data_IF_653424551140
#
_entry.id   IF_653424551140
#
_cell.length_a   1.000
_cell.length_b   1.000
_cell.length_c   1.000
_cell.angle_alpha   90.00
_cell.angle_beta   90.00
_cell.angle_gamma   90.00
#
_symmetry.space_group_name_H-M   'P 1'
#
loop_
_entity.id
_entity.type
_entity.pdbx_description
1 polymer ?
#
# COMPACT_ATOMS: atom_id res chain seq x y z
N UNK A 1 13.56 -3.57 26.86
CA UNK A 1 14.82 -4.19 25.39
C UNK A 1 15.01 -3.43 24.81
N UNK A 2 16.18 -3.18 25.15
CA UNK A 2 17.49 -2.15 24.19
C UNK A 2 18.42 -2.94 22.53
N UNK A 3 18.36 -2.85 22.10
CA UNK A 3 19.04 -3.37 20.63
C UNK A 3 20.42 -2.49 20.80
N UNK A 4 21.28 -2.76 21.43
CA UNK A 4 22.71 -2.62 20.93
C UNK A 4 23.35 -2.69 19.69
N UNK A 5 23.95 -1.87 18.96
CA UNK A 5 24.88 -1.72 17.73
C UNK A 5 25.91 -0.94 18.07
N UNK A 6 26.73 -2.38 18.34
CA UNK A 6 28.08 -2.21 18.51
C UNK A 6 28.91 -1.88 17.02
N UNK A 7 29.43 -0.09 17.03
CA UNK A 7 29.91 0.16 15.67
C UNK A 7 29.47 1.58 15.65
N UNK A 8 28.48 2.07 15.89
CA UNK A 8 28.14 3.57 15.22
C UNK A 8 28.01 4.03 17.09
N UNK A 9 28.58 4.96 17.53
CA UNK A 9 28.51 5.48 18.91
C UNK A 9 27.63 4.59 19.88
N UNK A 10 27.82 4.98 21.09
CA UNK A 10 27.21 4.05 22.15
C UNK A 10 25.97 4.69 22.66
N UNK A 11 24.85 4.98 21.32
CA UNK A 11 23.36 5.64 21.73
C UNK A 11 22.72 4.73 21.49
N UNK A 12 22.15 4.34 22.83
CA UNK A 12 20.90 2.69 23.09
C UNK A 12 20.20 3.72 22.53
N UNK A 13 19.39 3.65 21.22
CA UNK A 13 18.17 3.93 20.57
C UNK A 13 16.78 3.45 21.28
N UNK A 14 16.48 4.08 22.36
CA UNK A 14 15.22 3.42 22.88
C UNK A 14 14.14 3.83 22.14
N UNK A 15 13.33 2.90 21.77
CA UNK A 15 11.90 3.39 21.28
C UNK A 15 11.25 3.71 21.99
N UNK A 16 10.63 5.07 22.26
CA UNK A 16 9.27 5.56 22.98
C UNK A 16 8.23 4.29 23.55
N UNK A 17 7.59 3.80 24.45
CA UNK A 17 7.06 2.65 24.86
C UNK A 17 5.56 2.67 24.26
N UNK A 18 5.70 3.87 23.12
CA UNK A 18 4.36 4.03 22.22
C UNK A 18 4.59 4.00 21.42
N UNK A 19 5.88 4.17 20.76
CA UNK A 19 6.56 3.94 19.19
C UNK A 19 5.42 4.05 18.17
N UNK A 20 4.25 3.52 18.05
CA UNK A 20 3.00 2.64 17.68
C UNK A 20 2.14 3.05 18.25
N UNK A 21 1.14 3.78 17.63
CA UNK A 21 -0.40 3.84 18.05
C UNK A 21 -1.09 2.99 17.86
N UNK A 22 -1.17 2.45 17.02
CA UNK A 22 -2.02 1.47 15.75
C UNK A 22 -1.76 1.09 15.02
N UNK A 23 -2.78 1.21 13.94
CA UNK A 23 -2.63 0.63 12.67
C UNK A 23 -3.79 -0.35 12.18
N UNK A 24 -4.10 -0.11 10.91
CA UNK A 24 -5.01 -0.73 9.98
C UNK A 24 -4.66 -1.65 8.75
N UNK A 25 -5.39 -2.31 7.90
CA UNK A 25 -4.88 -2.95 7.40
C UNK A 25 -6.30 -2.78 5.69
N UNK A 26 -6.12 -2.36 4.65
CA UNK A 26 -6.92 -2.03 3.54
C UNK A 26 -6.72 -3.01 2.60
N UNK A 27 -7.91 -3.35 1.89
CA UNK A 27 -7.56 -4.29 0.83
C UNK A 27 -8.31 -4.09 -0.48
N UNK A 28 -7.98 -4.42 -1.80
CA UNK A 28 -8.86 -4.76 -2.90
C UNK A 28 -9.43 -6.23 -2.56
N UNK A 29 -10.80 -6.26 -2.05
CA UNK A 29 -11.62 -7.47 -1.62
C UNK A 29 -12.64 -7.77 -2.58
N UNK A 30 -12.52 -9.19 -3.18
CA UNK A 30 -13.59 -9.51 -4.33
C UNK A 30 -14.48 -10.52 -3.87
N UNK A 31 -15.51 -10.93 -3.74
CA UNK A 31 -16.00 -12.32 -3.91
C UNK A 31 -15.70 -13.24 -4.70
N UNK A 32 -15.58 -14.73 -4.02
CA UNK A 32 -15.44 -15.88 -4.80
C UNK A 32 -15.44 -15.67 -6.46
N UNK A 33 -14.13 -15.94 -6.68
CA UNK A 33 -14.23 -16.83 -8.08
C UNK A 33 -14.00 -14.90 -9.10
N UNK A 34 -14.00 -14.04 -7.98
CA UNK A 34 -13.97 -13.06 -8.97
C UNK A 34 -12.26 -11.97 -9.28
N UNK A 35 -11.92 -11.70 -10.41
CA UNK A 35 -10.93 -11.41 -10.94
C UNK A 35 -10.51 -9.97 -10.65
N UNK A 36 -9.57 -9.70 -10.44
CA UNK A 36 -9.03 -8.41 -9.93
C UNK A 36 -9.32 -7.01 -10.67
N UNK A 37 -10.13 -7.72 -12.32
CA UNK A 37 -10.23 -6.63 -13.29
C UNK A 37 -8.76 -6.34 -14.57
N UNK A 38 -9.34 -5.74 -15.38
CA UNK A 38 -8.38 -5.32 -16.73
C UNK A 38 -7.31 -4.83 -16.19
N UNK A 39 -6.01 -4.88 -16.79
CA UNK A 39 -5.07 -3.33 -16.77
C UNK A 39 -4.65 -2.89 -17.71
N UNK A 40 -5.11 -2.01 -18.42
CA UNK A 40 -4.68 -1.14 -19.24
C UNK A 40 -3.40 -0.68 -19.34
N UNK A 41 -2.56 -0.17 -20.38
CA UNK A 41 -1.29 0.38 -20.57
C UNK A 41 -1.47 1.68 -20.25
N UNK A 42 -0.38 2.46 -20.66
CA UNK A 42 -0.08 3.75 -20.90
C UNK A 42 -0.11 4.89 -20.43
N UNK A 43 -0.92 4.29 -18.74
CA UNK A 43 -0.90 5.53 -17.59
C UNK A 43 -0.98 4.79 -16.17
N UNK A 44 -1.50 5.67 -15.26
CA UNK A 44 -1.20 5.10 -13.92
C UNK A 44 -2.44 5.22 -13.67
N UNK A 45 -3.07 3.75 -13.59
CA UNK A 45 -4.56 3.41 -12.86
C UNK A 45 -4.62 3.25 -12.04
N UNK A 46 -6.11 3.72 -11.07
CA UNK A 46 -6.05 3.69 -9.69
C UNK A 46 -6.69 2.11 -9.15
N UNK A 47 -5.97 1.23 -8.38
CA UNK A 47 -6.57 0.32 -7.66
C UNK A 47 -7.78 0.07 -7.07
N UNK A 48 -8.20 -0.57 -6.95
CA UNK A 48 -9.36 -0.56 -5.73
C UNK A 48 -8.67 -1.03 -4.55
N UNK A 49 -9.39 -0.27 -3.58
CA UNK A 49 -9.20 -0.40 -2.50
C UNK A 49 -10.69 -0.17 -1.49
N UNK A 50 -11.31 -0.99 -0.99
CA UNK A 50 -12.87 -1.39 -0.61
C UNK A 50 -13.23 -2.10 0.60
N UNK A 51 -12.20 -2.93 1.42
CA UNK A 51 -12.40 -3.38 2.58
C UNK A 51 -11.04 -2.52 3.79
N UNK A 52 -11.99 -2.52 4.64
CA UNK A 52 -11.12 -2.24 6.20
C UNK A 52 -10.95 -3.51 6.58
N UNK A 53 -10.23 -4.41 6.32
CA UNK A 53 -10.16 -5.77 6.99
C UNK A 53 -10.05 -5.94 8.47
N UNK A 54 -9.43 -4.91 8.77
CA UNK A 54 -9.16 -4.53 10.47
C UNK A 54 -8.53 -3.42 11.05
N UNK A 55 -8.05 -3.15 11.90
CA UNK A 55 -8.03 -2.02 12.93
C UNK A 55 -7.66 -1.91 13.86
N UNK A 56 -6.58 -1.79 14.96
CA UNK A 56 -5.83 -2.02 16.26
C UNK A 56 -5.24 -0.56 16.54
N UNK A 57 -5.54 -0.70 17.93
CA UNK A 57 -4.56 0.97 18.52
C UNK A 57 -5.91 2.18 18.74
N UNK A 58 -5.28 2.80 18.50
CA UNK A 58 -6.23 4.60 18.70
C UNK A 58 -5.64 5.28 16.78
N UNK A 59 -6.58 4.58 16.18
CA UNK A 59 -6.10 4.75 14.77
C UNK A 59 -7.95 5.60 14.33
N UNK A 60 -8.69 5.56 15.30
CA UNK A 60 -9.58 6.23 15.12
C UNK A 60 -10.81 5.76 13.69
N UNK A 61 -11.48 6.61 13.36
CA UNK A 61 -12.32 6.34 11.91
C UNK A 61 -11.20 6.31 10.98
N UNK A 62 -11.45 5.63 9.99
CA UNK A 62 -10.61 5.35 8.65
C UNK A 62 -11.88 5.01 7.32
N UNK A 63 -11.34 6.64 7.02
CA UNK A 63 -12.71 6.76 5.65
C UNK A 63 -12.13 5.98 4.19
N UNK A 64 -12.79 5.41 3.82
CA UNK A 64 -12.89 4.81 2.44
C UNK A 64 -13.67 5.15 1.46
N UNK A 65 -13.35 5.39 0.57
CA UNK A 65 -14.02 5.87 -0.46
C UNK A 65 -13.59 6.03 -2.16
N UNK A 66 -14.40 5.72 -2.86
CA UNK A 66 -13.31 6.05 -4.29
C UNK A 66 -12.45 5.18 -4.65
N UNK A 67 -11.96 4.17 -3.78
CA UNK A 67 -11.14 3.32 -3.72
C UNK A 67 -9.61 4.40 -2.93
N UNK A 68 -10.30 5.43 -2.19
CA UNK A 68 -8.97 5.93 -1.58
C UNK A 68 -9.26 6.13 -0.29
N UNK A 69 -8.26 6.06 0.74
CA UNK A 69 -8.02 5.73 1.91
C UNK A 69 -8.15 7.39 2.44
N UNK A 70 -9.07 7.76 3.93
CA UNK A 70 -8.68 9.02 4.62
C UNK A 70 -8.25 8.66 6.20
N UNK A 71 -7.00 8.60 6.42
CA UNK A 71 -6.43 8.10 7.62
C UNK A 71 -6.74 9.65 8.70
N UNK A 72 -7.21 9.27 10.13
CA UNK A 72 -7.02 10.01 11.01
C UNK A 72 -5.70 11.46 10.56
N UNK A 73 -5.46 12.18 11.45
CA UNK A 73 -4.42 13.15 12.08
C UNK A 73 -2.97 12.12 12.62
N UNK A 74 -2.06 11.93 11.67
CA UNK A 74 -0.84 11.89 12.35
C UNK A 74 0.28 11.29 11.31
N UNK A 75 1.27 11.13 11.85
CA UNK A 75 1.94 10.24 10.72
C UNK A 75 1.68 8.65 10.66
N UNK A 76 1.93 8.45 9.51
CA UNK A 76 1.55 7.35 8.82
C UNK A 76 3.02 6.23 7.90
N UNK A 77 3.61 5.15 8.47
CA UNK A 77 4.06 4.13 7.40
C UNK A 77 3.00 3.32 6.80
N UNK A 78 3.49 3.88 5.65
CA UNK A 78 2.34 2.81 4.43
C UNK A 78 3.01 2.01 3.94
N UNK A 79 2.79 0.78 4.09
CA UNK A 79 3.40 -0.52 2.90
C UNK A 79 2.32 -0.81 2.52
N UNK A 80 2.20 -1.29 1.04
CA UNK A 80 1.70 -1.61 -0.06
C UNK A 80 1.96 -2.91 -1.08
N UNK A 81 1.39 -3.75 -1.47
CA UNK A 81 1.33 -5.07 -2.50
C UNK A 81 0.83 -4.63 -3.75
N UNK A 82 0.63 -4.20 -4.55
CA UNK A 82 -0.07 -4.39 -6.26
C UNK A 82 0.09 -5.39 -6.75
N UNK A 83 -0.58 -6.71 -7.32
CA UNK A 83 -0.59 -7.88 -7.64
C UNK A 83 -0.62 -7.41 -9.67
N UNK A 84 -0.10 -8.14 -10.33
CA UNK A 84 -0.32 -7.88 -12.16
C UNK A 84 -0.07 -9.23 -12.21
N UNK A 85 -0.93 -9.47 -13.15
CA UNK A 85 -0.95 -10.71 -14.55
C UNK A 85 -0.33 -10.41 -15.62
N UNK A 86 0.00 -11.07 -16.69
CA UNK A 86 0.75 -11.06 -18.28
C UNK A 86 0.55 -9.30 -18.14
N UNK A 87 1.50 -8.45 -17.94
CA UNK A 87 1.68 -7.27 -18.03
C UNK A 87 2.85 -6.54 -18.39
N UNK A 88 3.78 -7.26 -18.91
CA UNK A 88 5.04 -6.63 -18.60
C UNK A 88 5.96 -6.47 -17.41
N UNK A 89 6.35 -5.46 -17.64
CA UNK A 89 7.14 -4.77 -16.20
C UNK A 89 5.65 -3.92 -15.78
N UNK A 90 5.83 -3.84 -14.57
CA UNK A 90 4.82 -2.71 -13.74
C UNK A 90 5.18 -2.15 -12.77
N UNK A 91 5.01 -1.22 -12.11
CA UNK A 91 5.52 -0.09 -11.38
C UNK A 91 3.89 -0.02 -10.41
N UNK A 92 3.59 0.27 -8.97
CA UNK A 92 2.47 1.01 -8.34
C UNK A 92 3.80 2.15 -7.59
N UNK A 93 2.72 3.08 -7.43
CA UNK A 93 2.54 3.49 -6.47
C UNK A 93 1.70 4.15 -5.39
N UNK A 94 2.30 5.08 -3.99
CA UNK A 94 1.01 5.85 -3.85
C UNK A 94 1.05 6.47 -4.24
N UNK A 95 -0.41 7.67 -4.44
CA UNK A 95 -0.51 8.51 -4.93
C UNK A 95 -1.48 10.05 -3.94
N UNK A 96 -1.33 10.43 -3.20
CA UNK A 96 -2.13 11.46 -2.29
C UNK A 96 -2.97 12.58 -2.73
N UNK A 97 -4.01 12.75 -1.93
CA UNK A 97 -4.47 13.59 -2.56
C UNK A 97 -4.05 15.16 -2.88
N UNK A 98 -2.78 15.37 -1.96
CA UNK A 98 -2.15 16.80 -2.30
C UNK A 98 -1.05 16.80 -3.09
N UNK A 99 -0.82 15.63 -4.08
CA UNK A 99 0.66 15.59 -4.90
C UNK A 99 1.66 14.63 -4.44
N UNK A 100 1.18 14.24 -3.00
CA UNK A 100 2.59 13.50 -2.95
C UNK A 100 2.50 12.26 -3.55
N UNK A 101 3.85 11.65 -3.71
CA UNK A 101 4.09 10.28 -4.28
C UNK A 101 5.21 9.84 -4.15
N UNK A 102 4.53 8.28 -4.06
CA UNK A 102 6.00 7.32 -3.20
C UNK A 102 5.65 6.37 -4.75
N UNK A 103 6.82 5.88 -5.16
CA UNK A 103 6.89 4.73 -6.04
C UNK A 103 7.53 3.43 -5.04
N UNK A 104 6.73 2.28 -5.68
CA UNK A 104 7.09 1.15 -5.67
C UNK A 104 8.22 0.23 -6.17
N UNK A 105 8.21 -0.58 -5.61
CA UNK A 105 9.17 -1.65 -7.12
C UNK A 105 8.83 -1.65 -8.30
N UNK A 106 9.51 -2.64 -8.95
CA UNK A 106 9.39 -2.78 -10.08
C UNK A 106 9.21 -4.42 -10.43
N UNK A 107 7.87 -4.83 -10.83
CA UNK A 107 7.89 -6.18 -11.01
C UNK A 107 7.53 -6.40 -12.45
N UNK A 108 7.59 -8.05 -13.15
CA UNK A 108 7.50 -8.29 -14.70
C UNK A 108 6.93 -9.29 -14.24
N UNK A 109 5.92 -9.82 -15.55
CA UNK A 109 5.27 -10.92 -15.35
C UNK A 109 6.08 -11.24 -16.91
N UNK A 110 5.89 -12.63 -17.14
CA UNK A 110 6.21 -13.11 -18.34
C UNK A 110 5.08 -12.81 -19.30
N UNK A 111 5.54 -12.40 -20.56
CA UNK A 111 4.48 -12.02 -21.85
C UNK A 111 3.80 -13.27 -22.40
N UNK A 112 2.65 -13.34 -22.89
CA UNK A 112 1.76 -14.19 -23.00
C UNK A 112 1.66 -15.54 -23.28
N UNK A 113 0.97 -16.59 -22.14
CA UNK A 113 1.16 -17.93 -22.62
C UNK A 113 1.22 -18.31 -20.49
N UNK A 114 1.96 -17.99 -19.72
CA UNK A 114 2.59 -18.36 -18.70
C UNK A 114 1.35 -17.17 -17.37
N UNK A 115 0.25 -17.95 -16.46
CA UNK A 115 -0.34 -17.22 -15.65
C UNK A 115 0.21 -16.95 -14.20
N UNK A 116 1.53 -16.59 -14.58
CA UNK A 116 2.61 -15.77 -13.31
C UNK A 116 1.99 -14.71 -12.92
N UNK A 117 1.87 -14.65 -11.77
CA UNK A 117 1.26 -13.33 -10.65
C UNK A 117 2.61 -12.39 -10.51
N UNK A 118 3.08 -11.69 -10.74
CA UNK A 118 4.08 -10.77 -9.28
C UNK A 118 2.98 -9.38 -9.10
N UNK A 119 4.15 -8.74 -7.89
CA UNK A 119 3.98 -7.54 -7.22
C UNK A 119 4.68 -6.76 -7.22
N UNK A 120 4.62 -5.53 -7.21
CA UNK A 120 5.21 -4.35 -7.00
C UNK A 120 4.65 -4.15 -5.73
N UNK A 121 6.08 -3.96 -4.55
CA UNK A 121 5.52 -3.26 -3.16
C UNK A 121 6.40 -1.90 -2.80
N UNK A 122 5.95 -1.78 -1.78
CA UNK A 122 6.39 -0.25 -2.03
C UNK A 122 5.69 0.17 0.08
N UNK A 123 6.84 0.80 0.54
CA UNK A 123 6.96 1.53 1.81
C UNK A 123 6.97 3.12 1.59
N UNK A 124 6.66 3.63 2.55
CA UNK A 124 6.41 5.60 2.60
C UNK A 124 5.94 5.68 3.72
N UNK A 125 6.80 6.81 4.31
CA UNK A 125 6.06 7.97 5.66
C UNK A 125 5.21 8.86 5.01
N UNK A 126 4.42 9.22 5.46
CA UNK A 126 3.40 10.35 4.75
C UNK A 126 2.96 10.34 6.44
N UNK A 127 2.62 12.30 6.62
CA UNK A 127 1.41 13.16 7.75
C UNK A 127 0.21 13.07 6.83
N UNK A 128 -0.75 12.65 7.28
CA UNK A 128 -2.17 13.13 7.39
C UNK A 128 -2.83 14.58 8.40
N UNK A 129 -3.80 14.97 7.56
CA UNK A 129 -4.59 15.96 8.69
C UNK A 129 -5.76 15.30 9.02
N UNK A 130 -5.99 14.22 8.65
CA UNK A 130 -7.93 14.15 8.91
C UNK A 130 -8.47 13.94 7.89
N UNK A 131 -8.27 14.58 6.77
CA UNK A 131 -9.02 15.35 5.27
C UNK A 131 -8.64 15.02 4.71
N UNK A 132 -7.07 14.51 4.48
CA UNK A 132 -6.24 13.93 2.86
C UNK A 132 -6.66 12.76 3.04
N UNK A 133 -6.57 12.25 1.46
CA UNK A 133 -6.51 10.96 1.77
C UNK A 133 -5.41 10.21 0.76
N UNK A 134 -5.17 8.94 0.54
CA UNK A 134 -4.18 8.56 -0.78
C UNK A 134 -4.90 6.99 -1.29
N UNK A 135 -4.14 6.72 -2.47
CA UNK A 135 -4.89 5.90 -3.22
C UNK A 135 -3.86 5.55 -3.47
N UNK A 136 -3.80 3.49 -4.04
CA UNK A 136 -2.70 2.59 -4.92
C UNK A 136 -2.85 3.08 -6.10
N UNK A 137 -1.80 3.28 -7.06
CA UNK A 137 -2.39 3.62 -8.43
C UNK A 137 -0.89 2.35 -9.28
N UNK A 138 -1.23 1.92 -9.95
CA UNK A 138 -0.39 0.76 -10.86
C UNK A 138 -0.26 1.42 -12.54
N UNK A 139 1.02 1.33 -13.41
CA UNK A 139 1.34 1.42 -14.34
C UNK A 139 1.64 0.36 -15.01
N UNK A 140 1.69 -0.13 -16.12
CA UNK A 140 2.46 -1.25 -16.77
C UNK A 140 2.88 -1.03 -18.42
N UNK A 141 3.76 -1.66 -19.23
CA UNK A 141 4.19 -1.73 -20.09
C UNK A 141 2.96 -2.35 -21.06
N UNK A 142 2.86 -3.36 -20.77
CA UNK A 142 1.36 -4.08 -21.97
C UNK A 142 -0.01 -4.05 -21.05
N UNK A 143 -1.08 -3.84 -21.79
CA UNK A 143 -2.21 -4.27 -21.38
C UNK A 143 -2.79 -5.27 -21.42
N UNK A 144 -3.55 -5.73 -20.25
CA UNK A 144 -4.32 -7.05 -20.46
C UNK A 144 -5.93 -6.41 -20.56
N UNK A 145 -6.29 -7.18 -21.25
CA UNK A 145 -7.83 -6.67 -21.19
C UNK A 145 -8.62 -7.77 -20.79
N UNK A 146 -8.41 -8.63 -20.20
CA UNK A 146 -8.99 -9.61 -19.65
C UNK A 146 -8.84 -9.70 -17.99
N UNK A 147 -10.12 -9.86 -17.50
CA UNK A 147 -10.81 -9.34 -16.03
C UNK A 147 -9.64 -9.92 -14.86
N UNK A 148 -8.19 -10.43 -15.44
CA UNK A 148 -7.14 -10.90 -14.43
C UNK A 148 -6.14 -9.94 -14.48
N UNK A 149 -5.97 -9.03 -15.34
CA UNK A 149 -5.33 -8.25 -15.46
C UNK A 149 -4.40 -7.66 -14.22
N UNK A 150 -5.27 -7.65 -13.28
CA UNK A 150 -4.81 -6.87 -11.89
C UNK A 150 -4.60 -7.96 -10.60
N UNK A 151 -4.80 -9.43 -11.22
CA UNK A 151 -4.73 -10.78 -10.50
C UNK A 151 -5.87 -11.66 -10.80
N UNK A 152 -5.77 -12.72 -10.47
CA UNK A 152 -6.05 -13.70 -10.63
C UNK A 152 -7.44 -14.56 -9.62
N UNK A 153 -8.95 -14.40 -9.44
CA UNK A 153 -9.47 -14.84 -8.04
C UNK A 153 -9.85 -15.93 -7.92
N UNK A 154 -9.12 -17.42 -8.56
CA UNK A 154 -9.71 -18.34 -8.47
C UNK A 154 -9.63 -18.82 -7.12
N UNK A 155 -9.77 -18.00 -5.84
CA UNK A 155 -10.02 -18.50 -4.52
C UNK A 155 -11.23 -17.94 -4.27
N UNK A 156 -11.63 -18.06 -2.76
CA UNK A 156 -12.39 -17.66 -2.08
C UNK A 156 -12.03 -16.22 -1.14
N UNK A 157 -12.95 -15.40 -1.55
CA UNK A 157 -12.65 -14.22 -0.99
C UNK A 157 -10.92 -13.48 -1.09
N UNK A 158 -10.98 -13.27 -2.56
CA UNK A 158 -9.84 -12.83 -3.03
C UNK A 158 -9.39 -11.36 -2.81
N UNK A 159 -8.13 -11.21 -2.31
CA UNK A 159 -7.52 -9.85 -1.96
C UNK A 159 -5.93 -9.24 -2.61
N UNK A 160 -6.70 -8.57 -3.81
CA UNK A 160 -5.37 -7.96 -4.77
C UNK A 160 -4.35 -7.14 -4.02
N UNK A 161 -4.60 -5.65 -3.52
CA UNK A 161 -4.28 -4.75 -3.51
C UNK A 161 -4.32 -5.06 -1.77
N UNK A 162 -3.34 -4.33 -1.67
CA UNK A 162 -3.60 -4.90 -0.13
C UNK A 162 -2.65 -3.71 0.64
N UNK A 163 -2.89 -2.63 1.44
CA UNK A 163 -2.11 -1.85 2.33
C UNK A 163 -2.14 -1.98 4.12
N UNK A 164 -0.88 -1.81 4.09
CA UNK A 164 -1.06 -1.75 5.91
C UNK A 164 -0.50 -0.14 6.18
N UNK A 165 -0.86 0.08 7.14
CA UNK A 165 -0.96 1.91 7.55
C UNK A 165 -0.91 1.36 9.19
N UNK A 166 0.46 1.93 9.35
CA UNK A 166 1.01 2.01 10.79
C UNK A 166 1.35 3.58 11.58
N UNK A 167 0.50 3.84 12.38
CA UNK A 167 -0.05 5.16 12.82
C UNK A 167 1.37 5.27 14.19
N UNK A 168 2.31 6.09 14.46
CA UNK A 168 3.30 6.25 15.04
C UNK A 168 3.08 7.47 15.37
N UNK A 169 3.93 7.83 16.72
CA UNK A 169 4.58 9.38 17.23
C UNK A 169 5.49 9.57 16.51
N UNK A 170 5.77 10.97 15.66
CA UNK A 170 7.26 11.39 15.46
C UNK A 170 7.35 11.78 16.71
N UNK A 171 8.77 11.69 17.10
CA UNK A 171 9.31 12.63 18.18
C UNK A 171 9.72 14.06 17.79
N UNK A 172 9.62 15.15 17.59
CA UNK A 172 10.15 16.16 16.95
C UNK A 172 11.16 16.76 17.95
N UNK A 173 11.56 15.76 18.73
CA UNK A 173 13.09 16.25 19.53
C UNK A 173 14.21 15.84 18.24
N UNK A 174 13.82 16.83 17.34
CA UNK A 174 15.24 16.75 16.80
C UNK A 174 14.95 17.02 15.49
N UNK A 175 13.88 16.84 14.70
CA UNK A 175 13.73 17.22 13.06
C UNK A 175 12.78 18.22 13.20
N UNK A 176 13.20 19.16 13.19
CA UNK A 176 12.22 20.32 11.61
C UNK A 176 12.05 19.68 10.47
N UNK A 177 10.67 19.71 10.36
CA UNK A 177 10.12 19.44 9.05
C UNK A 177 10.42 20.18 7.92
#
# INVERSE_FOLDING_TARGET
>A
MGINFSGISNETMTLPDNAFQGGFWVTDKKATNTDGGSFSSGGWRQRDLNEVEFKFGNVGTVGLSGNQVTPTEGWYLIMWSAPAIRVGHHNSRIATSWGGIQYGTCGRTPSPGYHNESRSHGCARFWFNGSQSFGVQHKCDSGQSSSYGFGSGQRENPRFTEVTCLKYVYDTAGATP
#
